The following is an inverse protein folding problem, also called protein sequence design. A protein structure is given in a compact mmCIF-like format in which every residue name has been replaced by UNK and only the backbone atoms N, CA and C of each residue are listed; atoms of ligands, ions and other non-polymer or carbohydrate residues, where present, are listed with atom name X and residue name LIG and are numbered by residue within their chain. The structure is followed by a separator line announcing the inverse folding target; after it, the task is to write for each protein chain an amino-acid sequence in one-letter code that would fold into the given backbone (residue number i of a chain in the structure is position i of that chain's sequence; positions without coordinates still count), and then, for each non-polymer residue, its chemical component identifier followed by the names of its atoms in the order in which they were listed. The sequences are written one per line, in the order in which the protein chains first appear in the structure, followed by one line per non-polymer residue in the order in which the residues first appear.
data_IF_624743811698
#
_entry.id   IF_624743811698
#
_cell.length_a   1.000
_cell.length_b   1.000
_cell.length_c   1.000
_cell.angle_alpha   90.00
_cell.angle_beta   90.00
_cell.angle_gamma   90.00
#
_symmetry.space_group_name_H-M   'P 1'
#
loop_
_entity.id
_entity.type
_entity.pdbx_description
1 polymer ?
#
# COMPACT_ATOMS: atom_id res chain seq x y z
N UNK A 1 -3.30 -31.22 52.27
CA UNK A 1 -4.06 -29.78 51.36
C UNK A 1 -2.83 -29.12 51.05
N UNK A 2 -2.55 -28.84 49.85
CA UNK A 2 -1.90 -27.44 49.03
C UNK A 2 -2.02 -27.61 47.52
N UNK A 3 -2.92 -26.72 47.47
CA UNK A 3 -3.43 -27.07 45.75
C UNK A 3 -2.56 -25.92 45.19
N UNK A 4 -1.47 -26.22 44.29
CA UNK A 4 -0.52 -25.36 43.89
C UNK A 4 -1.22 -24.75 42.42
N UNK A 5 -1.93 -23.51 42.91
CA UNK A 5 -2.83 -23.18 41.61
C UNK A 5 -1.17 -22.24 41.11
N UNK A 6 -1.24 -22.45 39.64
CA UNK A 6 -1.00 -21.28 38.95
C UNK A 6 -1.50 -21.20 37.14
N UNK A 7 -2.23 -21.77 37.35
CA UNK A 7 -2.97 -21.19 35.38
C UNK A 7 -3.29 -19.94 35.40
N UNK A 8 -2.10 -19.21 35.96
CA UNK A 8 -2.26 -17.50 35.55
C UNK A 8 -1.32 -16.92 34.55
N UNK A 9 -1.93 -17.47 33.42
CA UNK A 9 -0.58 -17.06 31.63
C UNK A 9 -1.65 -17.02 30.93
N UNK A 10 -2.22 -16.39 30.07
CA UNK A 10 -2.82 -16.35 28.48
C UNK A 10 -1.92 -17.44 27.57
N UNK A 11 -3.22 -18.03 26.65
CA UNK A 11 -2.71 -19.00 25.81
C UNK A 11 -1.92 -17.90 24.79
N UNK A 12 -0.53 -18.35 24.37
CA UNK A 12 0.45 -17.69 23.58
C UNK A 12 -0.61 -17.35 22.10
N UNK A 13 -0.47 -16.13 21.51
CA UNK A 13 -0.73 -16.58 20.19
C UNK A 13 -0.63 -17.75 18.92
N UNK A 14 -0.75 -18.62 19.00
CA UNK A 14 -0.13 -19.44 18.23
C UNK A 14 -0.45 -19.04 16.63
N UNK A 15 1.20 -18.66 15.94
CA UNK A 15 0.86 -18.55 14.79
C UNK A 15 0.73 -19.96 13.97
N UNK A 16 -0.91 -19.50 13.11
CA UNK A 16 -0.96 -21.47 12.11
C UNK A 16 -0.29 -21.32 11.30
N UNK A 17 -0.50 -22.44 11.04
CA UNK A 17 0.26 -22.66 9.05
C UNK A 17 -0.96 -21.57 7.99
N UNK A 18 -1.91 -21.15 8.27
CA UNK A 18 -2.39 -20.37 7.50
C UNK A 18 -2.19 -18.60 7.26
N UNK A 19 -1.83 -18.24 9.19
CA UNK A 19 -0.90 -16.93 9.24
C UNK A 19 0.52 -16.95 8.36
N UNK A 20 1.50 -18.25 8.74
CA UNK A 20 2.85 -18.32 8.11
C UNK A 20 2.47 -18.32 6.56
N UNK A 21 1.74 -19.18 5.51
CA UNK A 21 1.15 -18.71 4.18
C UNK A 21 1.00 -17.95 3.99
N UNK A 22 0.12 -17.01 4.48
CA UNK A 22 -0.38 -15.67 4.48
C UNK A 22 0.83 -14.53 4.01
N UNK A 23 1.61 -14.98 5.64
CA UNK A 23 2.93 -13.89 5.28
C UNK A 23 3.97 -14.84 4.01
N UNK A 24 4.40 -15.61 4.11
CA UNK A 24 5.20 -16.22 2.53
C UNK A 24 4.39 -15.49 1.40
N UNK A 25 2.93 -15.94 1.05
CA UNK A 25 2.49 -15.63 0.36
C UNK A 25 2.61 -13.82 -0.35
N UNK A 26 2.88 -13.63 0.69
CA UNK A 26 2.74 -11.83 0.69
C UNK A 26 4.20 -11.28 0.25
N UNK A 27 5.38 -11.88 1.24
CA UNK A 27 6.55 -11.96 0.79
C UNK A 27 6.92 -12.26 -0.56
N UNK A 28 6.29 -13.35 -1.29
CA UNK A 28 6.53 -13.66 -2.66
C UNK A 28 5.88 -12.59 -3.31
N UNK A 29 4.63 -12.48 -3.40
CA UNK A 29 3.93 -11.23 -3.76
C UNK A 29 4.67 -10.15 -4.63
N UNK A 30 5.18 -9.72 -3.33
CA UNK A 30 5.88 -8.20 -2.91
C UNK A 30 7.48 -8.26 -3.54
N UNK A 31 8.40 -9.59 -3.72
CA UNK A 31 9.05 -9.83 -4.35
C UNK A 31 9.25 -10.21 -6.36
N UNK A 32 7.74 -10.49 -6.49
CA UNK A 32 7.47 -10.55 -8.15
C UNK A 32 8.04 -9.03 -8.40
N UNK A 33 8.49 -8.79 -9.52
CA UNK A 33 8.72 -8.00 -10.57
C UNK A 33 7.44 -7.57 -11.01
N UNK A 34 7.07 -6.02 -10.62
CA UNK A 34 5.93 -5.56 -11.15
C UNK A 34 6.80 -4.14 -11.74
N UNK A 35 6.45 -4.23 -13.35
CA UNK A 35 6.52 -2.97 -14.23
C UNK A 35 5.56 -2.97 -14.57
N UNK A 36 5.16 -1.27 -14.15
CA UNK A 36 4.33 -0.35 -14.97
C UNK A 36 5.27 0.49 -15.75
N UNK A 37 4.79 1.04 -17.27
CA UNK A 37 5.15 1.57 -17.69
C UNK A 37 4.46 3.53 -17.30
N UNK A 38 4.04 3.59 -16.55
CA UNK A 38 2.86 4.66 -16.38
C UNK A 38 3.06 4.67 -14.48
N UNK A 39 3.79 5.37 -14.04
CA UNK A 39 3.72 5.76 -12.93
C UNK A 39 2.83 6.82 -12.37
N UNK A 40 2.16 6.84 -11.10
CA UNK A 40 2.05 8.59 -10.16
C UNK A 40 3.00 9.11 -9.98
N UNK A 41 3.60 10.07 -10.15
CA UNK A 41 4.80 11.17 -9.91
C UNK A 41 4.28 12.00 -8.78
N UNK A 42 3.09 12.13 -8.65
CA UNK A 42 2.52 13.06 -7.89
C UNK A 42 0.65 12.99 -7.32
N UNK A 43 0.94 13.39 -6.14
CA UNK A 43 -0.67 13.55 -5.87
C UNK A 43 -1.04 14.83 -4.96
N UNK A 44 -1.66 15.96 -5.04
CA UNK A 44 -1.49 17.04 -4.74
C UNK A 44 -3.75 17.23 -4.20
N UNK A 45 -3.27 17.07 -3.19
CA UNK A 45 -4.86 17.05 -2.63
C UNK A 45 -5.31 18.28 -1.64
N UNK A 46 -3.87 19.40 -1.50
CA UNK A 46 -4.26 20.34 -0.91
C UNK A 46 -3.06 21.37 -1.01
N UNK A 47 -3.52 22.35 -2.15
CA UNK A 47 -2.52 23.24 -2.66
C UNK A 47 -1.98 24.10 -2.07
N UNK A 48 -0.80 24.12 -3.12
CA UNK A 48 0.31 24.79 -2.65
C UNK A 48 0.83 25.73 -3.77
N UNK A 49 0.00 26.33 -4.45
CA UNK A 49 0.16 27.19 -5.70
C UNK A 49 0.30 26.35 -6.95
N UNK A 50 -0.40 24.92 -7.09
CA UNK A 50 -0.71 24.48 -7.93
C UNK A 50 -1.44 24.84 -9.55
N UNK A 51 -1.87 24.07 -10.12
CA UNK A 51 -3.04 24.24 -11.79
C UNK A 51 -4.16 24.97 -10.77
N UNK A 52 -4.75 25.98 -11.49
CA UNK A 52 -6.37 26.59 -11.04
C UNK A 52 -6.70 26.82 -12.49
N UNK A 53 -8.22 26.72 -11.67
CA UNK A 53 -9.05 26.68 -13.01
C UNK A 53 -9.40 28.05 -13.58
N UNK A 54 -10.33 28.40 -14.62
CA UNK A 54 -11.07 29.39 -14.98
C UNK A 54 -11.83 30.39 -14.02
N UNK A 55 -11.73 29.40 -12.64
CA UNK A 55 -12.74 30.18 -11.68
C UNK A 55 -11.05 30.80 -10.15
N UNK A 56 -10.30 30.54 -10.52
CA UNK A 56 -9.16 30.14 -9.94
C UNK A 56 -9.28 29.60 -8.72
N UNK A 57 -9.85 28.32 -9.04
CA UNK A 57 -9.90 27.26 -7.69
C UNK A 57 -8.69 26.23 -8.10
N UNK A 58 -8.66 25.84 -6.46
CA UNK A 58 -7.19 25.45 -6.85
C UNK A 58 -7.95 23.58 -6.46
N UNK A 59 -8.12 22.43 -7.71
CA UNK A 59 -8.62 21.36 -7.89
C UNK A 59 -7.34 20.56 -7.48
N UNK A 60 -7.94 19.27 -7.27
CA UNK A 60 -7.52 17.79 -6.74
C UNK A 60 -6.48 17.28 -7.95
N UNK A 61 -5.59 16.79 -8.11
CA UNK A 61 -4.86 16.47 -9.29
C UNK A 61 -3.85 15.40 -8.71
N UNK A 62 -3.69 14.63 -10.11
CA UNK A 62 -2.47 13.51 -9.52
C UNK A 62 -1.37 14.04 -11.19
N UNK A 63 -0.25 13.52 -10.86
CA UNK A 63 0.50 13.58 -11.80
C UNK A 63 0.74 12.28 -12.57
N UNK A 64 0.96 12.35 -14.18
CA UNK A 64 1.65 11.00 -14.65
C UNK A 64 2.60 10.84 -15.45
N UNK A 65 3.69 10.01 -15.15
CA UNK A 65 4.86 9.55 -15.40
C UNK A 65 4.53 8.41 -16.70
N UNK A 66 5.10 8.61 -17.75
CA UNK A 66 5.62 7.30 -18.86
C UNK A 66 6.82 7.15 -18.79
N UNK A 67 7.84 6.26 -18.33
CA UNK A 67 9.08 6.09 -18.22
C UNK A 67 9.13 5.02 -20.02
N UNK A 68 8.34 5.08 -20.55
CA UNK A 68 8.30 4.00 -22.15
C UNK A 68 8.91 5.23 -23.17
N UNK A 69 9.02 4.54 -24.27
CA UNK A 69 9.50 5.43 -25.73
C UNK A 69 8.27 5.68 -26.27
N UNK A 70 7.11 4.63 -26.26
CA UNK A 70 5.95 5.10 -26.91
C UNK A 70 4.95 5.55 -26.09
N UNK A 71 3.76 6.00 -26.62
CA UNK A 71 2.33 6.30 -25.97
C UNK A 71 1.57 5.65 -25.58
N UNK A 72 1.20 5.81 -24.39
CA UNK A 72 0.26 5.35 -23.42
C UNK A 72 -1.28 5.12 -23.66
N UNK A 73 -1.99 4.53 -24.07
CA UNK A 73 -3.41 4.82 -24.12
C UNK A 73 -3.87 4.61 -22.58
N UNK A 74 -4.51 5.31 -21.81
CA UNK A 74 -5.27 5.78 -20.29
C UNK A 74 -6.75 5.29 -20.21
N UNK A 75 -7.18 5.46 -21.11
CA UNK A 75 -8.81 5.54 -21.18
C UNK A 75 -9.41 6.30 -22.34
#
# INVERSE_FOLDING_TARGET
MLTIGHEGWPPQPVVTMRSIKAVILLGVLMALPASARVYINEIMALGGGGVVDEAGEEEDWIELYNDGEEGVDVG
#
